data_IF_506664002757
#
_entry.id   IF_506664002757
#
_cell.length_a   1.000
_cell.length_b   1.000
_cell.length_c   1.000
_cell.angle_alpha   90.00
_cell.angle_beta   90.00
_cell.angle_gamma   90.00
#
_symmetry.space_group_name_H-M   'P 1'
#
loop_
_entity.id
_entity.type
_entity.pdbx_description
1 polymer ?
#
# COMPACT_ATOMS: atom_id res chain seq x y z
N UNK A 1 -0.38 17.81 -14.19
CA UNK A 1 -1.30 18.14 -13.63
C UNK A 1 -1.63 18.37 -11.89
N UNK A 2 -1.71 19.39 -11.58
CA UNK A 2 -1.17 19.62 -9.85
C UNK A 2 -2.23 18.26 -8.73
N UNK A 3 -3.15 17.71 -9.61
CA UNK A 3 -4.24 16.67 -8.51
C UNK A 3 -3.09 15.33 -8.29
N UNK A 4 -2.19 14.78 -8.88
CA UNK A 4 -1.48 13.97 -8.48
C UNK A 4 -0.38 13.91 -7.61
N UNK A 5 0.05 14.65 -7.74
CA UNK A 5 1.26 15.09 -6.49
C UNK A 5 0.37 15.57 -5.11
N UNK A 6 -0.72 16.23 -5.50
CA UNK A 6 -1.45 16.58 -4.17
C UNK A 6 -2.14 15.00 -4.08
N UNK A 7 -2.29 14.39 -4.28
CA UNK A 7 -3.02 12.68 -3.58
C UNK A 7 -1.84 12.66 -3.09
N UNK A 8 -0.49 12.02 -4.09
CA UNK A 8 0.91 11.58 -3.21
C UNK A 8 0.74 12.01 -1.41
N UNK A 9 0.94 13.36 -1.72
CA UNK A 9 0.76 14.22 -0.34
C UNK A 9 -0.10 13.68 0.72
N UNK A 10 -1.15 13.47 -0.14
CA UNK A 10 -2.55 13.32 1.10
C UNK A 10 -2.19 12.53 1.42
N UNK A 11 -2.08 11.04 0.69
CA UNK A 11 -1.33 9.08 1.47
C UNK A 11 -0.96 9.76 2.07
N UNK A 12 0.51 10.54 2.40
CA UNK A 12 1.71 9.91 3.08
C UNK A 12 1.35 11.22 4.38
N UNK A 13 0.69 12.17 4.26
CA UNK A 13 -0.15 12.71 5.59
C UNK A 13 -0.98 11.68 6.35
N UNK A 14 -2.43 11.05 5.64
CA UNK A 14 -2.82 9.91 5.95
C UNK A 14 -2.01 8.79 7.23
N UNK A 15 -1.05 8.42 6.14
CA UNK A 15 -0.12 7.15 6.62
C UNK A 15 0.46 7.54 7.93
N UNK A 16 1.36 8.52 7.60
CA UNK A 16 1.74 9.20 8.77
C UNK A 16 1.14 9.62 10.55
N UNK A 17 -0.59 9.94 10.07
CA UNK A 17 -0.91 10.20 11.16
C UNK A 17 -1.89 9.07 11.41
N UNK A 18 -2.35 8.03 10.67
CA UNK A 18 -1.60 6.62 11.51
C UNK A 18 -1.09 6.12 12.36
N UNK A 19 0.05 6.10 11.81
CA UNK A 19 1.22 5.88 12.64
C UNK A 19 1.01 5.87 13.57
N UNK A 20 1.02 7.68 14.04
CA UNK A 20 1.21 8.33 14.92
C UNK A 20 -0.07 8.07 16.40
N UNK A 21 -1.25 8.01 15.63
CA UNK A 21 -2.68 7.60 16.40
C UNK A 21 -2.29 6.48 16.82
N UNK A 22 -1.49 5.08 16.01
CA UNK A 22 -1.20 3.63 16.56
C UNK A 22 -0.57 3.35 17.47
N UNK A 23 0.54 4.47 17.50
CA UNK A 23 1.37 4.55 18.97
C UNK A 23 0.64 5.12 19.73
N UNK A 24 0.16 6.21 19.73
CA UNK A 24 -0.03 7.22 21.01
C UNK A 24 -1.48 6.63 21.72
N UNK A 25 -2.14 5.28 21.90
CA UNK A 25 -3.82 4.88 21.69
C UNK A 25 -3.06 3.43 22.37
N UNK A 26 -1.77 2.88 21.69
CA UNK A 26 -0.96 1.59 21.97
C UNK A 26 -2.52 0.68 20.86
N UNK A 27 -2.87 0.60 19.99
CA UNK A 27 -3.61 0.18 18.88
C UNK A 27 -2.90 -0.46 17.83
N UNK A 28 -3.73 -1.88 17.61
CA UNK A 28 -3.30 -2.57 16.21
C UNK A 28 -3.67 -1.39 15.26
N UNK A 29 -3.93 -0.54 14.25
CA UNK A 29 -4.05 -0.16 12.90
C UNK A 29 -3.82 -1.48 11.77
N UNK A 30 -4.98 -1.36 11.10
CA UNK A 30 -4.84 -2.15 9.72
C UNK A 30 -5.28 -1.39 8.65
N UNK A 31 -4.45 -1.12 7.87
CA UNK A 31 -4.61 -0.10 6.44
C UNK A 31 -4.72 -1.22 5.19
N UNK A 32 -6.21 -0.90 4.13
CA UNK A 32 -6.00 -1.64 3.24
C UNK A 32 -5.72 -0.64 2.35
N UNK A 33 -4.57 -1.20 1.36
CA UNK A 33 -4.15 -0.01 0.14
C UNK A 33 -4.45 -1.40 -1.03
N UNK A 34 -5.05 -0.54 -2.02
CA UNK A 34 -5.07 -0.74 -3.45
C UNK A 34 -3.55 -0.82 -4.09
N UNK A 35 -3.46 -2.34 -4.82
CA UNK A 35 -1.94 -2.07 -5.62
C UNK A 35 -1.84 -1.63 -7.08
N UNK A 36 -1.30 -1.28 -7.53
CA UNK A 36 -0.57 -0.83 -8.93
C UNK A 36 -1.31 -2.32 -9.70
N UNK A 37 -1.52 -2.14 -11.10
CA UNK A 37 -1.63 -3.21 -11.56
C UNK A 37 -0.96 -3.79 -12.66
N UNK A 38 0.23 -3.43 -12.21
CA UNK A 38 2.05 -3.49 -12.64
C UNK A 38 2.25 -5.00 -12.26
N UNK A 39 1.59 -5.89 -11.15
CA UNK A 39 1.55 -7.15 -10.95
C UNK A 39 1.27 -7.94 -11.67
N UNK A 40 -0.51 -7.94 -12.30
CA UNK A 40 -1.18 -8.42 -13.50
C UNK A 40 -0.25 -8.68 -14.46
N UNK A 41 0.46 -8.00 -14.90
CA UNK A 41 1.46 -7.77 -16.22
C UNK A 41 2.66 -8.53 -15.91
N UNK A 42 3.02 -8.88 -14.98
CA UNK A 42 4.16 -10.41 -14.81
C UNK A 42 3.60 -11.43 -15.10
N UNK A 43 5.00 -12.58 -15.37
CA UNK A 43 4.45 -13.42 -15.54
C UNK A 43 3.60 -14.79 -14.15
N UNK A 44 4.24 -14.20 -12.99
CA UNK A 44 4.02 -15.01 -11.98
C UNK A 44 2.68 -14.66 -10.96
N UNK A 45 2.21 -13.35 -11.55
CA UNK A 45 1.68 -12.61 -11.31
C UNK A 45 1.40 -11.92 -9.35
N UNK A 46 2.51 -12.31 -9.23
CA UNK A 46 2.79 -11.91 -7.32
C UNK A 46 3.04 -10.69 -7.04
N UNK A 47 2.09 -9.73 -6.39
CA UNK A 47 2.79 -8.88 -5.95
C UNK A 47 3.68 -8.70 -5.10
N UNK A 48 4.33 -7.42 -5.42
CA UNK A 48 5.67 -7.26 -4.85
C UNK A 48 5.65 -5.54 -4.39
N UNK A 49 5.90 -5.15 -3.08
CA UNK A 49 5.86 -3.25 -2.41
C UNK A 49 6.41 -2.76 -3.18
N UNK A 50 7.11 -2.91 -4.72
CA UNK A 50 6.67 -1.68 -5.66
C UNK A 50 5.29 -1.46 -6.14
N UNK A 51 4.65 -2.19 -6.09
CA UNK A 51 3.44 -2.06 -6.74
C UNK A 51 2.70 -0.96 -6.02
N UNK A 52 2.99 -0.67 -4.91
CA UNK A 52 2.78 0.58 -3.32
C UNK A 52 3.42 1.78 -3.70
N UNK A 53 4.30 2.07 -5.12
CA UNK A 53 5.14 2.91 -5.50
C UNK A 53 4.33 4.13 -5.75
N UNK A 54 2.91 4.44 -5.55
CA UNK A 54 2.19 5.61 -5.95
C UNK A 54 1.85 5.91 -4.67
N UNK A 55 2.40 5.32 -3.52
CA UNK A 55 2.32 5.38 -2.12
C UNK A 55 3.46 4.90 -1.23
N UNK A 56 4.59 5.45 -1.60
CA UNK A 56 6.25 4.44 -1.15
C UNK A 56 5.97 5.46 0.42
N UNK A 57 5.32 6.51 1.14
CA UNK A 57 5.10 7.07 2.18
C UNK A 57 4.09 5.64 3.08
N UNK A 58 3.51 4.89 2.36
CA UNK A 58 2.89 3.50 3.21
C UNK A 58 3.75 2.52 3.30
N UNK A 59 4.48 2.92 2.89
CA UNK A 59 6.08 1.06 3.21
C UNK A 59 6.68 1.60 4.24
N UNK A 60 6.72 2.94 4.17
CA UNK A 60 8.07 3.39 4.83
C UNK A 60 7.48 3.63 6.34
N UNK A 61 6.32 4.06 6.79
CA UNK A 61 5.09 3.99 8.14
C UNK A 61 4.80 2.72 8.60
N UNK A 62 4.39 1.90 7.31
CA UNK A 62 3.50 0.76 8.04
C UNK A 62 4.99 -0.13 8.90
N UNK A 63 4.85 -0.81 9.79
CA UNK A 63 5.65 -1.97 10.47
C UNK A 63 5.77 -3.12 9.95
N UNK A 64 4.29 -3.60 9.37
CA UNK A 64 4.51 -4.50 8.02
C UNK A 64 3.39 -4.58 7.10
N UNK A 65 4.00 -5.11 5.87
CA UNK A 65 2.97 -5.04 4.76
C UNK A 65 3.02 -6.35 4.37
N UNK A 66 1.67 -6.84 4.37
CA UNK A 66 1.03 -8.18 3.89
C UNK A 66 0.41 -7.88 2.48
N UNK A 67 1.24 -8.81 2.04
CA UNK A 67 0.18 -8.76 0.67
C UNK A 67 -0.28 -9.95 0.03
N UNK A 68 -1.30 -9.83 -0.37
CA UNK A 68 -2.45 -10.44 -0.38
C UNK A 68 -1.97 -11.85 -2.51
N UNK A 69 -1.83 -12.84 -2.83
CA UNK A 69 -1.56 -13.29 -3.83
C UNK A 69 -2.43 -14.68 -3.86
N UNK A 70 -3.57 -14.45 -5.24
CA UNK A 70 -4.33 -16.25 -5.21
C UNK A 70 -3.63 -16.48 -6.42
N UNK A 71 -3.14 -17.55 -6.50
CA UNK A 71 -2.24 -17.94 -7.78
C UNK A 71 -3.64 -18.78 -8.30
N UNK A 72 -4.59 -19.33 -7.90
CA UNK A 72 -6.19 -19.50 -8.76
C UNK A 72 -6.74 -18.72 -9.19
N UNK A 73 -6.23 -17.74 -8.82
CA UNK A 73 -7.27 -16.35 -9.47
C UNK A 73 -7.55 -16.53 -11.54
N UNK A 74 -6.31 -17.19 -11.87
CA UNK A 74 -6.13 -16.91 -13.13
C UNK A 74 -5.23 -18.02 -14.19
N UNK A 75 -6.24 -19.71 -13.40
CA UNK A 75 -5.80 -20.88 -13.70
C UNK A 75 -7.28 -20.46 -14.27
N UNK A 76 -7.70 -21.23 -15.72
CA UNK A 76 -9.15 -21.18 -16.21
C UNK A 76 -10.05 -22.18 -15.21
#
# INVERSE_FOLDING_TARGET
APKAESRQVAVATMSRELKLLAKEFQLVVVVLCQLNRASEQRPDKRPMISDLRESGAVEQDADMVILLHRPDMHDP
#
